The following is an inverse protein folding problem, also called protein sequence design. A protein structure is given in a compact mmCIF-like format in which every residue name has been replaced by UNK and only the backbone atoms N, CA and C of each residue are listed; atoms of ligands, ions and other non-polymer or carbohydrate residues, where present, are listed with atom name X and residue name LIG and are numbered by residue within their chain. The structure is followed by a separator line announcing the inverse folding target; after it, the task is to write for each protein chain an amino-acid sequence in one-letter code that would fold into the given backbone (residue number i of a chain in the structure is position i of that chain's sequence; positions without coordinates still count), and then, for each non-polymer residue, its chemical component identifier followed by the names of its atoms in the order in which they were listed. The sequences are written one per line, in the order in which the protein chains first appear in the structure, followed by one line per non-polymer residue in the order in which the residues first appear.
data_IF_525881116969
#
_entry.id   IF_525881116969
#
_cell.length_a   1.000
_cell.length_b   1.000
_cell.length_c   1.000
_cell.angle_alpha   90.00
_cell.angle_beta   90.00
_cell.angle_gamma   90.00
#
_symmetry.space_group_name_H-M   'P 1'
#
loop_
_entity.id
_entity.type
_entity.pdbx_description
1 polymer ?
#
# COMPACT_ATOMS: atom_id res chain seq x y z
N UNK A 1 13.70 -24.43 13.36
CA UNK A 1 12.37 -25.47 13.32
C UNK A 1 11.50 -23.96 14.03
N UNK A 2 12.02 -23.58 15.46
CA UNK A 2 11.19 -22.34 15.71
C UNK A 2 10.72 -21.27 14.89
N UNK A 3 11.34 -21.02 13.70
CA UNK A 3 11.11 -19.96 12.57
C UNK A 3 10.18 -20.53 11.69
N UNK A 4 10.46 -22.01 11.03
CA UNK A 4 9.27 -22.25 10.40
C UNK A 4 7.78 -22.35 10.84
N UNK A 5 7.99 -23.13 12.38
CA UNK A 5 6.62 -22.71 12.73
C UNK A 5 6.00 -21.51 12.78
N UNK A 6 6.53 -20.27 13.16
CA UNK A 6 6.22 -18.77 12.63
C UNK A 6 5.68 -18.79 11.75
N UNK A 7 6.30 -18.82 10.54
CA UNK A 7 5.92 -18.74 8.90
C UNK A 7 4.70 -19.50 8.82
N UNK A 8 4.24 -20.82 9.34
CA UNK A 8 3.15 -21.44 9.14
C UNK A 8 1.84 -20.62 9.89
N UNK A 9 2.14 -20.11 11.26
CA UNK A 9 1.19 -19.62 11.47
C UNK A 9 0.84 -18.47 11.05
N UNK A 10 1.97 -17.55 10.35
CA UNK A 10 1.50 -16.34 9.80
C UNK A 10 0.71 -16.33 8.03
N UNK A 11 0.90 -17.70 7.30
CA UNK A 11 0.44 -18.46 6.60
C UNK A 11 -1.21 -18.80 6.77
N UNK A 12 -1.29 -19.72 8.07
CA UNK A 12 -2.85 -20.15 8.25
C UNK A 12 -3.43 -18.71 8.43
N UNK A 13 -3.11 -17.35 9.19
CA UNK A 13 -3.69 -16.40 9.17
C UNK A 13 -3.96 -15.46 8.04
N UNK A 14 -3.40 -16.05 6.74
CA UNK A 14 -2.91 -15.25 5.42
C UNK A 14 -4.27 -16.20 4.62
N UNK A 15 -4.44 -17.52 4.88
CA UNK A 15 -5.08 -18.37 4.22
C UNK A 15 -7.18 -17.95 4.68
N UNK A 16 -8.22 -17.93 4.15
CA UNK A 16 -9.46 -17.80 3.87
C UNK A 16 -10.15 -18.45 3.32
N UNK A 17 -10.89 -19.73 4.13
CA UNK A 17 -11.42 -21.09 3.83
C UNK A 17 -11.01 -21.92 3.77
N UNK A 18 -10.62 -22.66 2.17
CA UNK A 18 -10.05 -23.71 1.81
C UNK A 18 -8.98 -22.92 0.50
N UNK A 19 -9.07 -21.19 0.62
CA UNK A 19 -8.32 -20.52 -0.40
C UNK A 19 -6.72 -19.70 0.31
N UNK A 20 -6.06 -21.02 -0.48
CA UNK A 20 -4.32 -20.74 0.38
C UNK A 20 -4.33 -19.47 -0.84
N UNK A 21 -3.21 -18.59 -0.18
CA UNK A 21 -2.52 -17.14 -0.68
C UNK A 21 -2.01 -17.75 -1.98
N UNK A 22 -1.25 -18.86 -2.25
CA UNK A 22 -0.95 -19.41 -3.68
C UNK A 22 -1.50 -19.65 -4.74
N UNK A 23 -3.42 -20.12 -4.22
CA UNK A 23 -4.13 -20.49 -5.56
C UNK A 23 -4.63 -19.38 -5.50
N UNK A 24 -4.70 -18.18 -4.78
CA UNK A 24 -5.61 -16.87 -5.67
C UNK A 24 -4.73 -16.02 -6.06
N UNK A 25 -5.05 -16.08 -7.91
CA UNK A 25 -4.44 -15.20 -8.71
C UNK A 25 -4.98 -13.73 -8.72
N UNK A 26 -3.52 -13.04 -8.28
CA UNK A 26 -3.81 -11.80 -8.80
C UNK A 26 -3.30 -11.34 -10.15
N UNK A 27 -3.93 -10.24 -10.80
CA UNK A 27 -3.84 -9.93 -12.53
C UNK A 27 -2.22 -9.44 -12.66
N UNK A 28 -1.56 -8.75 -11.24
CA UNK A 28 -0.16 -8.73 -11.41
C UNK A 28 0.45 -9.29 -10.84
N UNK A 29 2.00 -9.55 -11.56
CA UNK A 29 2.91 -10.30 -10.21
C UNK A 29 3.29 -9.49 -9.55
N UNK A 30 3.44 -8.44 -9.62
CA UNK A 30 3.77 -7.14 -8.64
C UNK A 30 3.44 -5.81 -8.61
N UNK A 31 3.87 -5.01 -8.05
CA UNK A 31 2.95 -3.67 -8.14
C UNK A 31 4.46 -2.69 -8.96
N UNK A 32 5.53 -2.96 -9.69
CA UNK A 32 6.00 -3.05 -10.99
C UNK A 32 4.95 -2.89 -11.84
N UNK A 33 4.48 -4.52 -12.43
CA UNK A 33 3.87 -5.05 -13.34
C UNK A 33 2.50 -4.82 -13.42
N UNK A 34 2.05 -3.75 -12.47
CA UNK A 34 0.79 -2.90 -12.57
C UNK A 34 0.87 -1.73 -13.24
N UNK A 35 1.95 -1.17 -13.24
CA UNK A 35 2.09 -0.07 -14.27
C UNK A 35 2.42 -0.40 -15.32
N UNK A 36 3.56 -1.59 -15.65
CA UNK A 36 3.87 -1.52 -16.77
C UNK A 36 2.49 -2.32 -17.67
N UNK A 37 1.69 -3.12 -17.05
CA UNK A 37 0.74 -3.21 -17.32
C UNK A 37 -0.54 -1.99 -17.90
N UNK A 38 -1.01 -1.64 -17.07
CA UNK A 38 -1.81 -0.52 -17.31
C UNK A 38 -1.05 0.87 -18.66
N UNK A 39 -0.16 0.94 -18.84
CA UNK A 39 0.70 1.92 -20.04
C UNK A 39 0.34 1.04 -21.42
N UNK A 40 0.34 -0.57 -21.16
CA UNK A 40 0.00 -0.73 -22.58
C UNK A 40 -0.95 -0.38 -23.40
N UNK A 41 -2.56 -0.19 -22.60
CA UNK A 41 -3.42 -0.38 -23.29
C UNK A 41 -4.03 0.93 -22.99
N UNK A 42 -3.48 1.88 -21.93
CA UNK A 42 -4.25 3.53 -21.59
C UNK A 42 -2.87 4.18 -21.30
N UNK A 43 -2.30 4.16 -22.38
CA UNK A 43 -0.66 4.94 -22.03
C UNK A 43 -0.96 6.55 -21.94
N UNK A 44 -2.23 6.80 -22.76
CA UNK A 44 -2.67 8.51 -23.41
C UNK A 44 -3.70 8.90 -22.18
N UNK A 45 -4.21 7.21 -21.21
CA UNK A 45 -5.19 8.17 -20.31
C UNK A 45 -4.47 9.08 -19.00
N UNK A 46 -5.40 10.22 -19.00
CA UNK A 46 -4.39 11.07 -17.74
C UNK A 46 -4.99 10.56 -16.46
N UNK A 47 -4.48 10.36 -15.24
CA UNK A 47 -4.46 9.97 -13.89
C UNK A 47 -3.76 10.50 -13.24
N UNK A 48 -3.25 11.91 -13.03
CA UNK A 48 -3.13 12.81 -12.46
C UNK A 48 -3.65 14.34 -13.11
N UNK A 49 -4.96 14.54 -12.72
CA UNK A 49 -4.89 15.45 -13.90
C UNK A 49 -4.84 16.77 -13.39
N UNK A 50 -4.21 17.06 -12.17
CA UNK A 50 -3.94 18.55 -11.68
C UNK A 50 -2.90 18.92 -12.80
N UNK A 51 -1.74 17.96 -12.50
CA UNK A 51 -0.77 18.13 -13.10
C UNK A 51 -0.45 17.69 -14.57
N UNK A 52 -1.48 17.45 -15.52
CA UNK A 52 -1.86 16.85 -16.89
C UNK A 52 -1.24 15.60 -16.71
N UNK A 53 -0.59 14.88 -16.08
CA UNK A 53 0.20 13.46 -16.27
C UNK A 53 -0.43 12.24 -16.84
N UNK A 54 -0.19 11.58 -17.89
CA UNK A 54 -0.64 10.53 -18.36
C UNK A 54 0.11 9.05 -17.61
N UNK A 55 -0.53 8.19 -18.02
CA UNK A 55 -0.04 6.81 -17.42
C UNK A 55 1.55 6.68 -17.95
N UNK A 56 1.40 6.62 -19.70
CA UNK A 56 2.74 6.85 -20.42
C UNK A 56 4.03 7.88 -19.38
N UNK A 57 3.45 8.72 -19.36
CA UNK A 57 4.14 10.12 -18.42
C UNK A 57 4.59 9.88 -17.35
N UNK A 58 3.86 8.88 -16.53
CA UNK A 58 3.87 8.56 -15.36
C UNK A 58 5.29 7.68 -15.10
N UNK A 59 4.74 6.40 -15.75
CA UNK A 59 5.83 5.33 -16.17
C UNK A 59 7.81 5.75 -16.28
N UNK A 60 7.59 6.70 -17.36
CA UNK A 60 8.74 7.12 -17.61
C UNK A 60 9.29 8.50 -16.31
N UNK A 61 8.42 8.93 -15.72
CA UNK A 61 9.20 9.55 -14.60
C UNK A 61 9.31 8.54 -13.47
N UNK A 62 8.89 7.11 -13.35
CA UNK A 62 8.82 6.36 -12.26
C UNK A 62 10.58 5.50 -13.06
N UNK A 63 10.83 5.37 -14.15
CA UNK A 63 12.20 4.93 -14.72
C UNK A 63 13.15 6.11 -14.57
N UNK A 64 12.76 7.45 -14.97
CA UNK A 64 13.96 8.61 -14.34
C UNK A 64 14.65 8.83 -12.76
N UNK A 65 13.29 8.66 -11.85
CA UNK A 65 13.57 8.30 -10.55
C UNK A 65 14.19 7.33 -10.21
N UNK A 66 14.23 6.02 -10.56
CA UNK A 66 14.67 4.70 -10.60
C UNK A 66 16.30 5.12 -10.88
N UNK A 67 16.55 5.36 -12.01
CA UNK A 67 18.18 6.34 -12.24
C UNK A 67 18.67 6.64 -11.36
N UNK A 68 17.73 7.69 -10.73
CA UNK A 68 18.35 9.21 -9.67
C UNK A 68 18.38 8.40 -8.72
N UNK A 69 17.54 7.46 -8.00
CA UNK A 69 18.25 6.54 -6.84
C UNK A 69 18.67 5.59 -7.18
N UNK A 70 19.00 5.27 -8.21
CA UNK A 70 20.60 4.40 -8.52
C UNK A 70 21.54 4.96 -7.99
N UNK A 71 21.99 6.86 -8.47
CA UNK A 71 22.77 7.80 -7.84
C UNK A 71 22.98 7.63 -6.50
N UNK A 72 21.96 8.10 -6.32
CA UNK A 72 22.18 7.48 -4.53
C UNK A 72 22.37 6.66 -3.88
N UNK A 73 22.82 5.71 -4.53
CA UNK A 73 23.13 4.49 -3.83
C UNK A 73 22.35 3.69 -3.57
N UNK A 74 21.16 3.44 -3.39
CA UNK A 74 19.72 2.88 -3.37
C UNK A 74 20.27 1.60 -4.09
N UNK A 75 19.85 0.56 -3.57
CA UNK A 75 19.84 -1.03 -4.24
C UNK A 75 18.75 -1.70 -4.07
N UNK A 76 18.64 -2.82 -4.55
CA UNK A 76 17.58 -3.85 -4.45
C UNK A 76 17.57 -4.11 -2.98
N UNK A 77 16.42 -4.46 -2.61
CA UNK A 77 16.07 -4.74 -1.09
C UNK A 77 16.56 -3.68 0.17
N UNK A 78 16.99 -2.98 -0.57
CA UNK A 78 16.94 -1.64 0.79
C UNK A 78 15.73 -0.83 1.22
N UNK A 79 15.98 -0.67 2.59
CA UNK A 79 14.54 -0.30 3.26
C UNK A 79 14.93 1.85 3.38
N UNK A 80 13.80 2.05 2.32
CA UNK A 80 13.86 3.77 2.26
C UNK A 80 13.21 4.32 2.84
N UNK A 81 13.19 5.25 4.35
CA UNK A 81 12.51 6.28 4.23
C UNK A 81 11.61 6.92 3.72
N UNK A 82 10.17 6.84 3.35
CA UNK A 82 9.26 7.71 2.55
C UNK A 82 9.41 8.89 3.64
N UNK A 83 9.58 10.19 2.81
CA UNK A 83 9.27 11.30 3.55
C UNK A 83 8.32 12.11 2.48
N UNK A 84 7.22 12.57 2.98
CA UNK A 84 6.23 13.97 2.33
C UNK A 84 6.52 14.67 1.57
N UNK A 85 6.20 14.78 0.67
CA UNK A 85 6.81 15.66 -0.67
C UNK A 85 4.95 15.80 -1.59
N UNK A 86 4.90 17.06 -2.22
CA UNK A 86 3.86 17.25 -2.94
C UNK A 86 3.74 16.26 -3.76
N UNK A 87 1.93 16.28 -3.73
CA UNK A 87 1.78 15.30 -4.72
C UNK A 87 2.19 15.74 -6.62
N UNK A 88 2.59 14.87 -7.07
CA UNK A 88 2.35 13.28 -7.22
C UNK A 88 3.95 12.98 -6.51
N UNK A 89 4.78 13.61 -6.33
CA UNK A 89 6.35 13.43 -5.78
C UNK A 89 6.48 12.38 -4.68
N UNK A 90 5.33 11.97 -3.69
CA UNK A 90 5.68 11.12 -2.89
C UNK A 90 5.38 9.80 -3.40
N UNK A 91 4.30 9.88 -4.56
CA UNK A 91 3.72 8.36 -4.74
C UNK A 91 4.70 8.34 -6.16
N UNK A 92 5.42 9.03 -6.46
CA UNK A 92 6.53 9.00 -7.59
C UNK A 92 7.80 7.70 -7.09
N UNK A 93 8.03 8.63 -5.98
CA UNK A 93 9.20 8.37 -4.85
C UNK A 93 8.76 6.79 -5.04
N UNK A 94 7.74 6.37 -4.09
CA UNK A 94 7.47 4.83 -3.77
C UNK A 94 7.35 4.10 -5.06
N UNK A 95 6.50 4.56 -6.12
CA UNK A 95 7.05 3.57 -7.64
C UNK A 95 8.33 3.59 -7.77
N UNK A 96 9.46 4.67 -7.68
CA UNK A 96 10.60 4.33 -8.16
C UNK A 96 11.22 3.51 -7.36
N UNK A 97 11.11 3.33 -6.47
CA UNK A 97 11.91 2.50 -5.47
C UNK A 97 11.68 0.74 -5.81
N UNK A 98 10.06 0.43 -6.01
CA UNK A 98 9.97 -0.70 -6.34
C UNK A 98 9.96 -1.20 -7.50
N UNK A 99 10.27 -0.02 -8.42
CA UNK A 99 10.76 -0.28 -9.93
C UNK A 99 12.12 -0.67 -9.54
N UNK A 100 13.24 -0.30 -9.23
CA UNK A 100 14.68 -0.53 -8.82
C UNK A 100 14.41 -1.83 -7.91
N UNK A 101 13.35 -2.74 -7.50
CA UNK A 101 13.34 -3.97 -6.49
C UNK A 101 13.47 -3.47 -5.12
N UNK A 102 13.70 -2.00 -4.45
CA UNK A 102 13.90 -1.69 -3.34
C UNK A 102 12.70 -1.31 -2.29
N UNK A 103 12.73 -1.24 -1.21
CA UNK A 103 11.18 -1.09 -0.39
C UNK A 103 10.81 0.18 0.33
N UNK A 104 9.82 0.81 0.43
CA UNK A 104 9.57 2.05 1.13
C UNK A 104 9.12 1.56 2.67
N UNK A 105 9.65 2.55 3.15
CA UNK A 105 9.71 2.40 5.31
C UNK A 105 9.03 3.86 5.71
N UNK A 106 7.60 3.47 5.89
CA UNK A 106 6.79 4.17 6.89
C UNK A 106 7.08 4.35 7.87
N UNK A 107 7.09 5.87 8.31
CA UNK A 107 6.81 5.82 9.45
C UNK A 107 5.32 6.68 9.86
N UNK A 108 5.06 5.95 11.24
CA UNK A 108 3.60 6.03 11.76
C UNK A 108 3.47 7.51 12.47
N UNK A 109 4.71 7.74 13.09
CA UNK A 109 4.62 9.02 13.58
C UNK A 109 6.31 9.43 13.76
N UNK A 110 6.27 10.74 13.66
CA UNK A 110 7.70 11.59 13.43
C UNK A 110 8.63 10.95 15.01
N UNK A 111 8.25 10.50 15.92
CA UNK A 111 8.99 10.36 16.90
C UNK A 111 9.19 8.98 17.19
N UNK A 112 8.90 8.17 16.24
CA UNK A 112 8.94 6.50 16.67
C UNK A 112 10.35 6.33 16.36
N UNK A 113 10.81 5.46 17.77
CA UNK A 113 12.43 4.93 17.79
C UNK A 113 12.55 3.95 16.71
N UNK A 114 13.42 3.70 15.94
CA UNK A 114 14.06 3.49 14.68
C UNK A 114 15.33 2.11 15.21
N UNK A 115 14.33 1.19 15.51
CA UNK A 115 15.44 0.26 15.44
C UNK A 115 16.00 -0.37 14.78
N UNK A 116 17.20 0.02 15.27
CA UNK A 116 18.78 -0.28 14.19
C UNK A 116 18.97 -1.55 13.59
N UNK A 117 18.26 -2.82 13.79
CA UNK A 117 18.29 -3.81 13.30
C UNK A 117 17.51 -3.81 11.99
N UNK A 118 16.70 -2.89 11.86
CA UNK A 118 16.63 -2.60 10.21
C UNK A 118 17.27 -1.35 9.74
N UNK A 119 18.21 -2.18 8.71
CA UNK A 119 19.24 -1.10 7.91
C UNK A 119 18.05 -0.29 7.14
N UNK A 120 17.75 1.15 7.59
CA UNK A 120 17.15 1.89 6.82
C UNK A 120 18.41 3.02 6.30
N UNK A 121 17.73 3.78 4.74
CA UNK A 121 18.48 4.92 3.93
C UNK A 121 17.56 5.85 4.08
N UNK A 122 18.07 6.67 4.16
CA UNK A 122 17.40 8.02 4.16
C UNK A 122 17.64 8.93 3.09
N UNK A 123 17.08 9.45 2.30
CA UNK A 123 17.45 10.13 1.20
C UNK A 123 17.74 11.65 1.30
N UNK A 124 18.23 12.96 0.47
CA UNK A 124 18.23 13.85 0.83
C UNK A 124 16.52 14.62 0.71
N UNK A 125 15.96 15.34 1.13
CA UNK A 125 14.48 15.65 0.40
C UNK A 125 14.82 16.33 -0.94
N UNK A 126 14.11 16.18 -1.87
CA UNK A 126 14.46 17.34 -3.02
C UNK A 126 12.63 18.62 -3.26
N UNK A 127 13.10 19.70 -2.84
CA UNK A 127 12.21 20.37 -3.31
C UNK A 127 11.20 20.05 -4.31
N UNK A 128 11.69 19.47 -6.09
CA UNK A 128 11.03 19.25 -6.63
C UNK A 128 11.48 17.76 -7.49
N UNK A 129 10.67 16.87 -6.80
CA UNK A 129 11.84 15.52 -7.54
C UNK A 129 11.17 15.67 -9.08
N UNK A 130 10.24 15.52 -9.50
CA UNK A 130 9.72 15.65 -10.98
C UNK A 130 10.85 16.80 -11.89
N UNK A 131 10.88 17.30 -11.60
CA UNK A 131 12.30 18.32 -12.05
C UNK A 131 13.38 17.59 -12.10
N UNK A 132 13.92 17.34 -10.88
CA UNK A 132 14.79 16.87 -10.20
C UNK A 132 15.09 15.61 -11.48
N UNK A 133 14.69 14.61 -11.55
CA UNK A 133 14.46 13.47 -12.19
C UNK A 133 14.45 13.48 -13.96
N UNK A 134 13.87 14.73 -14.24
CA UNK A 134 13.48 14.92 -15.50
C UNK A 134 14.76 14.46 -16.84
N UNK A 135 16.07 15.12 -16.42
CA UNK A 135 17.02 15.12 -17.01
C UNK A 135 17.49 13.16 -17.13
N UNK A 136 17.41 12.76 -16.11
CA UNK A 136 17.70 11.22 -16.29
C UNK A 136 17.01 10.47 -17.63
N UNK A 137 17.43 9.31 -18.17
CA UNK A 137 16.99 8.23 -19.14
C UNK A 137 15.55 8.10 -18.94
N UNK A 138 15.02 8.11 -19.78
CA UNK A 138 13.38 7.14 -19.48
C UNK A 138 12.95 5.77 -19.75
N UNK A 139 14.45 5.05 -19.77
CA UNK A 139 14.32 3.55 -19.86
C UNK A 139 15.32 3.60 -18.79
N UNK A 140 14.70 2.08 -17.94
CA UNK A 140 15.96 1.97 -16.75
C UNK A 140 15.17 0.12 -16.55
N UNK A 141 16.32 -0.43 -16.61
CA UNK A 141 16.07 -1.96 -16.75
C UNK A 141 16.37 -2.15 -15.13
N UNK A 142 15.56 -2.92 -14.68
CA UNK A 142 15.81 -3.01 -13.16
C UNK A 142 16.83 -4.47 -12.63
N UNK A 143 17.88 -4.39 -12.06
CA UNK A 143 18.55 -5.55 -11.61
C UNK A 143 17.68 -6.29 -10.81
N UNK A 144 16.59 -6.14 -9.91
CA UNK A 144 15.96 -7.27 -9.28
C UNK A 144 14.55 -6.42 -9.59
N UNK A 145 13.59 -8.04 -9.71
CA UNK A 145 12.24 -7.57 -9.85
C UNK A 145 11.29 -8.43 -9.00
N UNK A 146 11.03 -7.91 -8.39
CA UNK A 146 10.11 -7.91 -6.68
C UNK A 146 8.79 -9.42 -7.61
N UNK A 147 9.09 -10.44 -6.49
CA UNK A 147 7.85 -11.49 -6.21
C UNK A 147 6.67 -10.70 -5.48
N UNK A 148 5.77 -11.34 -5.44
CA UNK A 148 4.61 -10.85 -5.13
C UNK A 148 4.47 -11.19 -3.55
N UNK A 149 5.50 -12.21 -2.93
CA UNK A 149 5.11 -12.50 -1.16
C UNK A 149 7.18 -11.39 -0.51
N UNK A 150 7.60 -11.20 -1.64
CA UNK A 150 8.82 -10.08 -1.25
C UNK A 150 7.93 -8.79 -0.63
N UNK A 151 8.54 -8.31 0.67
CA UNK A 151 7.93 -7.11 1.39
C UNK A 151 8.55 -5.93 0.53
N UNK A 152 6.94 -5.13 0.19
CA UNK A 152 7.12 -3.94 -0.15
C UNK A 152 7.05 -2.65 0.65
N UNK A 153 6.66 -2.70 1.37
CA UNK A 153 6.65 -1.46 2.12
C UNK A 153 6.91 -2.21 4.15
N UNK A 154 7.69 -1.81 4.77
CA UNK A 154 8.12 -1.58 6.10
C UNK A 154 6.88 -0.18 6.67
N UNK A 155 6.21 -0.82 8.06
CA UNK A 155 6.11 0.29 8.71
C UNK A 155 6.37 -0.21 10.35
N UNK A 156 7.32 1.59 10.27
CA UNK A 156 7.46 1.59 11.68
C UNK A 156 6.64 2.19 12.71
N UNK A 157 6.44 1.71 14.03
CA UNK A 157 5.17 2.23 15.03
C UNK A 157 5.39 1.99 15.95
N UNK A 158 5.02 2.56 17.14
CA UNK A 158 4.81 2.23 18.04
C UNK A 158 4.96 0.78 19.09
N UNK A 159 4.39 0.18 18.12
CA UNK A 159 4.08 -0.73 18.17
C UNK A 159 5.20 -1.96 17.46
N UNK A 160 5.86 -1.52 17.28
CA UNK A 160 6.94 -2.34 16.07
C UNK A 160 7.33 -2.15 14.33
N UNK A 161 7.56 -3.13 14.04
CA UNK A 161 8.03 -2.63 12.96
C UNK A 161 7.29 -3.94 12.39
N UNK A 162 6.19 -4.15 11.28
CA UNK A 162 5.82 -5.19 10.26
C UNK A 162 6.18 -4.59 8.99
N UNK A 163 5.87 -6.05 7.98
CA UNK A 163 6.27 -6.14 6.80
C UNK A 163 5.06 -6.37 6.17
N UNK A 164 5.01 -5.71 4.94
CA UNK A 164 3.90 -5.87 4.30
C UNK A 164 4.26 -6.22 2.51
N UNK A 165 3.71 -7.30 2.32
CA UNK A 165 3.88 -7.63 0.52
C UNK A 165 3.49 -7.40 -0.69
N UNK A 166 4.13 -7.03 -1.75
CA UNK A 166 3.41 -6.98 -2.93
C UNK A 166 1.68 -7.06 -2.90
N UNK A 167 2.01 -8.62 -2.94
CA UNK A 167 0.55 -9.35 -2.52
C UNK A 167 -0.45 -9.16 -1.47
N UNK A 168 -0.06 -8.77 -0.74
CA UNK A 168 -0.76 -8.05 0.56
C UNK A 168 -1.61 -6.85 -0.08
N UNK A 169 -0.57 -5.80 -0.59
CA UNK A 169 -1.05 -4.57 -0.66
C UNK A 169 -2.13 -4.75 -2.13
N UNK A 170 -2.01 -5.23 -3.18
CA UNK A 170 -2.83 -5.63 -4.70
C UNK A 170 -4.12 -6.39 -4.02
N UNK A 171 -4.02 -7.26 -3.07
CA UNK A 171 -4.76 -8.06 -2.92
C UNK A 171 -6.25 -7.11 -1.99
N UNK A 172 -5.62 -6.16 -1.40
CA UNK A 172 -6.30 -5.68 -0.71
C UNK A 172 -6.99 -4.42 -1.60
N UNK A 173 -5.95 -3.81 -2.59
CA UNK A 173 -6.19 -2.65 -3.59
C UNK A 173 -7.36 -3.32 -4.46
N UNK A 174 -7.35 -4.77 -4.89
CA UNK A 174 -8.45 -5.40 -5.61
C UNK A 174 -9.68 -5.49 -4.99
N UNK A 175 -9.68 -5.81 -3.56
CA UNK A 175 -10.69 -6.38 -2.98
C UNK A 175 -11.41 -5.04 -2.56
N UNK A 176 -10.79 -3.71 -2.36
CA UNK A 176 -11.00 -2.33 -2.08
C UNK A 176 -12.06 -2.06 -3.02
N UNK A 177 -11.64 -1.95 -4.50
CA UNK A 177 -11.85 -1.76 -5.79
C UNK A 177 -13.15 -2.01 -6.16
N UNK A 178 -13.35 -3.55 -5.89
CA UNK A 178 -14.66 -4.13 -5.68
C UNK A 178 -16.06 -3.52 -4.89
N UNK A 179 -15.11 -3.65 -3.38
CA UNK A 179 -16.28 -3.40 -3.18
C UNK A 179 -16.38 -1.66 -2.93
N UNK A 180 -16.32 -1.00 -3.44
CA UNK A 180 -15.99 0.73 -3.48
C UNK A 180 -16.83 0.58 -4.93
N UNK A 181 -16.87 -0.33 -5.94
CA UNK A 181 -16.92 -0.45 -7.58
C UNK A 181 -17.18 0.53 -8.00
N UNK A 182 -15.74 0.52 -8.22
CA UNK A 182 -14.90 1.94 -8.44
C UNK A 182 -14.83 1.81 -10.60
N UNK A 183 -14.97 2.42 -11.29
CA UNK A 183 -15.00 2.28 -12.36
C UNK A 183 -13.79 2.78 -13.28
N UNK A 184 -13.26 2.84 -14.13
CA UNK A 184 -12.44 3.69 -15.35
C UNK A 184 -13.02 4.66 -15.38
N UNK A 185 -12.18 6.01 -15.23
CA UNK A 185 -11.99 7.10 -15.63
C UNK A 185 -12.70 8.02 -14.12
N UNK A 186 -13.59 7.79 -13.59
CA UNK A 186 -14.28 8.06 -12.31
C UNK A 186 -13.16 9.20 -11.58
N UNK A 187 -13.49 10.10 -10.93
CA UNK A 187 -12.55 10.62 -10.19
C UNK A 187 -12.66 10.68 -8.83
N UNK A 188 -11.46 10.84 -8.42
CA UNK A 188 -10.90 10.43 -6.98
C UNK A 188 -9.80 11.36 -6.44
N UNK A 189 -10.38 11.71 -5.17
CA UNK A 189 -9.20 12.22 -4.20
C UNK A 189 -8.92 11.53 -2.91
N UNK A 190 -7.98 11.72 -2.09
CA UNK A 190 -7.91 10.76 -0.82
C UNK A 190 -6.82 11.97 -0.22
N UNK A 191 -6.85 11.85 0.63
CA UNK A 191 -6.29 13.33 1.40
C UNK A 191 -5.19 12.94 2.68
N UNK A 192 -4.96 11.30 2.55
CA UNK A 192 -4.26 10.48 3.47
C UNK A 192 -2.50 11.00 3.15
N UNK A 193 -1.82 11.56 4.24
CA UNK A 193 -0.53 11.63 4.21
C UNK A 193 0.35 10.62 4.16
N UNK A 194 1.83 10.28 3.84
CA UNK A 194 2.21 9.15 3.76
C UNK A 194 2.90 8.32 5.14
N UNK A 195 1.67 8.36 6.07
CA UNK A 195 2.16 7.59 7.47
C UNK A 195 1.20 5.95 8.08
N UNK A 196 0.52 5.50 7.19
CA UNK A 196 0.27 4.27 7.24
C UNK A 196 0.45 3.50 6.03
N UNK A 197 0.06 2.66 5.94
CA UNK A 197 -0.27 1.23 4.84
C UNK A 197 -1.64 1.88 4.08
N UNK A 198 -2.79 2.43 4.86
CA UNK A 198 -3.85 3.40 4.02
C UNK A 198 -3.90 3.97 3.22
N UNK A 199 -2.69 5.07 3.03
CA UNK A 199 -1.90 5.83 2.38
C UNK A 199 -1.65 4.93 0.38
N UNK A 200 -0.98 3.75 1.17
CA UNK A 200 0.20 3.15 -0.04
C UNK A 200 -1.45 2.43 -0.15
N UNK A 201 -2.30 1.99 -0.40
CA UNK A 201 -3.49 0.85 -0.93
C UNK A 201 -4.20 2.51 -1.48
N UNK A 202 -4.92 3.45 -0.43
CA UNK A 202 -5.95 3.68 -1.23
C UNK A 202 -5.42 5.13 -1.97
N UNK A 203 -4.40 5.76 -1.39
CA UNK A 203 -3.87 7.33 -2.65
C UNK A 203 -2.65 6.41 -3.82
N UNK A 204 -1.71 5.46 -3.33
CA UNK A 204 -0.67 5.00 -4.34
C UNK A 204 -1.34 4.48 -5.43
N UNK A 205 -1.86 2.67 -4.84
CA UNK A 205 -2.34 1.81 -5.50
C UNK A 205 -3.82 2.05 -6.30
N UNK A 206 -4.59 1.84 -5.17
CA UNK A 206 -5.83 2.40 -6.16
C UNK A 206 -6.66 3.13 -6.92
N UNK A 207 -5.80 4.79 -7.65
CA UNK A 207 -6.50 4.96 -8.67
C UNK A 207 -5.83 4.47 -9.87
N UNK A 208 -4.48 3.66 -10.03
CA UNK A 208 -3.66 3.16 -10.61
C UNK A 208 -4.38 2.05 -11.07
N UNK A 209 -4.71 1.34 -9.91
CA UNK A 209 -5.85 -0.08 -10.16
C UNK A 209 -6.96 0.03 -10.71
N UNK A 210 -7.34 0.97 -10.35
CA UNK A 210 -8.74 0.83 -10.58
C UNK A 210 -9.18 1.59 -12.10
N UNK A 211 -8.33 2.69 -12.50
CA UNK A 211 -7.99 3.12 -13.55
C UNK A 211 -8.49 4.63 -13.10
N UNK A 212 -8.55 5.15 -12.27
CA UNK A 212 -9.13 6.46 -11.92
C UNK A 212 -8.58 7.38 -12.35
N UNK A 213 -8.99 9.00 -12.48
CA UNK A 213 -8.35 9.93 -12.72
C UNK A 213 -8.01 10.78 -11.21
N UNK A 214 -7.28 10.91 -10.80
CA UNK A 214 -6.72 11.48 -9.31
C UNK A 214 -6.91 13.42 -9.75
N UNK A 215 -7.42 14.08 -8.66
CA UNK A 215 -7.87 15.56 -8.97
C UNK A 215 -8.06 15.60 -7.44
N UNK A 216 -7.45 16.82 -7.20
CA UNK A 216 -8.12 17.76 -5.72
C UNK A 216 -8.79 18.58 -6.60
N UNK A 217 -9.16 18.99 -7.32
CA UNK A 217 -10.32 19.78 -8.32
C UNK A 217 -11.54 19.20 -8.24
N UNK A 218 -12.47 18.96 -7.67
CA UNK A 218 -13.73 18.56 -7.88
C UNK A 218 -14.03 16.94 -8.14
N UNK A 219 -13.27 16.03 -7.06
CA UNK A 219 -13.75 15.15 -7.43
C UNK A 219 -14.86 14.57 -7.09
N UNK A 220 -14.95 12.80 -7.80
CA UNK A 220 -16.09 12.23 -8.08
C UNK A 220 -16.56 11.66 -6.59
N UNK A 221 -15.05 11.23 -6.12
CA UNK A 221 -15.06 10.01 -4.90
C UNK A 221 -13.67 10.57 -3.96
N UNK A 222 -14.16 10.84 -2.62
CA UNK A 222 -13.38 11.41 -1.60
C UNK A 222 -12.86 10.32 -0.62
N UNK A 223 -11.76 10.26 -0.53
CA UNK A 223 -11.43 8.72 0.66
C UNK A 223 -10.73 9.74 1.76
N UNK A 224 -11.44 9.89 2.51
CA UNK A 224 -10.49 10.82 4.41
C UNK A 224 -11.26 9.87 5.41
N UNK A 225 -9.93 10.81 6.13
CA UNK A 225 -10.13 10.10 7.80
C UNK A 225 -11.11 11.26 8.43
N UNK A 226 -11.56 12.24 7.51
CA UNK A 226 -12.52 13.82 7.90
C UNK A 226 -14.18 12.78 7.87
N UNK A 227 -14.96 13.37 8.73
CA UNK A 227 -16.08 13.61 8.45
C UNK A 227 -16.66 13.95 7.05
N UNK A 228 -17.69 13.19 6.54
CA UNK A 228 -18.01 13.77 5.43
C UNK A 228 -19.37 12.59 5.11
N UNK A 229 -20.31 13.56 4.46
CA UNK A 229 -21.85 13.49 3.91
C UNK A 229 -21.61 11.74 2.85
N UNK A 230 -23.02 11.45 3.12
CA UNK A 230 -23.25 10.29 2.34
C UNK A 230 -23.28 10.43 0.89
N UNK A 231 -23.32 9.68 0.01
CA UNK A 231 -22.80 10.27 -1.53
C UNK A 231 -21.10 10.85 -1.64
N UNK A 232 -20.68 11.81 -1.11
CA UNK A 232 -19.48 12.40 -1.32
C UNK A 232 -18.41 11.48 -1.43
N UNK A 233 -18.47 10.10 -1.24
CA UNK A 233 -17.15 9.15 -0.69
C UNK A 233 -17.18 8.54 0.61
N UNK A 234 -15.91 8.18 0.81
CA UNK A 234 -16.10 7.04 1.90
C UNK A 234 -15.11 7.79 3.16
N UNK A 235 -15.20 7.78 4.20
CA UNK A 235 -14.85 7.89 5.47
C UNK A 235 -14.04 6.44 6.03
N UNK A 236 -12.69 6.79 6.24
CA UNK A 236 -11.83 6.22 6.64
C UNK A 236 -12.20 6.07 8.68
N UNK A 237 -12.18 4.79 9.58
CA UNK A 237 -12.31 4.55 10.85
C UNK A 237 -10.91 3.73 11.43
N UNK A 238 -10.61 4.11 12.23
CA UNK A 238 -9.55 2.96 12.98
C UNK A 238 -10.12 2.50 13.90
N UNK A 239 -11.09 3.20 14.93
CA UNK A 239 -12.06 2.74 16.07
C UNK A 239 -12.68 1.92 15.80
N UNK A 240 -12.12 0.53 15.14
CA UNK A 240 -13.20 -0.75 15.42
C UNK A 240 -13.91 -1.29 16.54
N UNK A 241 -13.26 -0.99 17.28
CA UNK A 241 -13.73 -1.01 18.65
C UNK A 241 -15.48 -0.44 18.67
N UNK A 242 -15.61 0.35 17.79
CA UNK A 242 -16.86 1.25 17.49
C UNK A 242 -17.66 0.84 16.20
N UNK A 243 -17.59 -0.42 15.42
CA UNK A 243 -17.98 -0.67 15.07
C UNK A 243 -19.61 -1.17 14.81
N UNK A 244 -20.43 -0.92 15.29
CA UNK A 244 -22.03 -1.03 15.60
C UNK A 244 -22.44 -0.03 14.99
N UNK A 245 -21.09 1.80 14.94
CA UNK A 245 -21.50 2.84 14.52
C UNK A 245 -21.15 2.87 12.97
N UNK A 246 -20.47 1.94 12.26
CA UNK A 246 -20.47 1.77 11.04
C UNK A 246 -21.32 2.29 9.88
N UNK A 247 -21.16 2.29 9.02
CA UNK A 247 -22.33 3.33 8.36
C UNK A 247 -21.66 2.38 6.79
N UNK A 248 -22.71 2.00 5.53
CA UNK A 248 -21.77 1.61 4.50
C UNK A 248 -20.96 2.57 3.48
N UNK A 249 -21.09 3.43 4.08
CA UNK A 249 -19.53 4.53 3.61
C UNK A 249 -18.36 4.90 4.34
N UNK A 250 -18.58 3.85 5.57
CA UNK A 250 -17.16 3.79 6.03
C UNK A 250 -16.47 2.72 6.15
N UNK A 251 -15.19 2.97 5.94
CA UNK A 251 -14.10 1.75 5.75
C UNK A 251 -13.19 2.15 6.86
N UNK A 252 -13.27 0.34 7.65
CA UNK A 252 -12.82 0.08 8.42
C UNK A 252 -10.92 -0.28 8.51
N UNK A 253 -9.93 0.25 8.72
CA UNK A 253 -8.84 0.23 8.57
C UNK A 253 -7.84 -0.15 9.70
N UNK A 254 -7.08 -1.02 9.33
CA UNK A 254 -6.25 -1.66 10.20
C UNK A 254 -4.68 -2.08 9.25
N UNK A 255 -3.56 -1.55 9.97
CA UNK A 255 -2.03 -1.68 9.15
C UNK A 255 -1.39 -3.29 8.98
N UNK A 256 -2.12 -4.06 9.90
CA UNK A 256 -2.00 -5.41 10.25
C UNK A 256 -2.98 -5.81 9.08
N UNK A 257 -3.87 -5.66 8.72
CA UNK A 257 -4.80 -6.22 7.61
C UNK A 257 -4.43 -5.32 6.39
N UNK A 258 -2.99 -4.83 6.21
CA UNK A 258 -2.31 -4.10 5.22
C UNK A 258 -3.11 -2.47 4.98
N UNK A 259 -4.79 -2.52 5.17
CA UNK A 259 -5.25 -1.21 4.97
C UNK A 259 -6.66 -1.23 5.15
N UNK A 260 -7.59 -2.12 4.19
CA UNK A 260 -9.28 -2.03 4.46
C UNK A 260 -9.45 -3.05 5.14
N UNK A 261 -10.09 -3.43 6.20
CA UNK A 261 -10.27 -4.66 6.28
C UNK A 261 -12.10 -5.04 6.51
N UNK A 262 -12.89 -3.49 6.38
CA UNK A 262 -14.63 -3.94 6.29
C UNK A 262 -14.90 -2.32 5.19
N UNK A 263 -16.38 -2.67 4.61
CA UNK A 263 -16.97 -1.55 4.78
C UNK A 263 -18.46 -1.42 5.56
N UNK A 264 -18.74 -0.43 6.04
CA UNK A 264 -19.51 -0.68 7.43
C UNK A 264 -19.04 -1.81 8.05
N UNK A 265 -20.22 -2.65 7.97
CA UNK A 265 -19.71 -4.06 8.99
C UNK A 265 -19.57 -5.20 7.97
N UNK A 266 -19.37 -5.20 7.09
CA UNK A 266 -19.05 -6.13 5.80
C UNK A 266 -17.84 -6.19 5.76
N UNK A 267 -17.04 -7.47 6.13
CA UNK A 267 -15.78 -7.65 5.57
C UNK A 267 -15.40 -7.65 4.12
N UNK A 268 -14.17 -7.01 4.07
CA UNK A 268 -13.63 -7.11 2.15
C UNK A 268 -13.18 -8.65 2.02
N UNK A 269 -13.76 -8.69 0.74
CA UNK A 269 -13.15 -10.06 -0.05
C UNK A 269 -11.91 -10.76 0.23
N UNK A 270 -11.75 -12.10 0.46
CA UNK A 270 -10.75 -12.49 1.37
C UNK A 270 -10.22 -12.04 2.30
N UNK A 271 -10.99 -11.32 3.33
CA UNK A 271 -10.76 -10.90 4.25
C UNK A 271 -11.89 -11.51 5.65
N UNK A 272 -11.95 -11.82 6.71
CA UNK A 272 -12.42 -12.26 7.81
C UNK A 272 -12.19 -11.63 9.10
N UNK A 273 -12.89 -11.01 9.99
CA UNK A 273 -12.51 -10.42 10.97
C UNK A 273 -13.21 -11.05 12.35
N UNK A 274 -13.37 -10.42 13.41
CA UNK A 274 -13.81 -10.66 14.69
C UNK A 274 -13.26 -9.49 15.74
N UNK A 275 -14.64 -8.76 16.66
CA UNK A 275 -14.25 -8.43 17.76
C UNK A 275 -14.05 -9.11 18.67
N UNK A 276 -13.35 -9.21 19.38
CA UNK A 276 -12.90 -10.39 20.70
C UNK A 276 -12.31 -9.94 22.22
N UNK A 277 -12.39 -9.69 23.22
CA UNK A 277 -11.85 -9.55 24.38
C UNK A 277 -11.03 -8.58 23.91
N UNK A 278 -11.65 -7.31 23.60
CA UNK A 278 -11.30 -5.98 23.19
C UNK A 278 -10.03 -6.12 22.17
N UNK A 279 -10.29 -6.88 21.18
CA UNK A 279 -9.22 -6.57 20.14
C UNK A 279 -9.64 -7.29 18.88
N UNK A 280 -9.48 -6.46 17.98
CA UNK A 280 -9.51 -7.13 16.42
C UNK A 280 -8.66 -8.10 16.20
N UNK A 281 -9.35 -8.84 16.18
CA UNK A 281 -8.97 -10.19 15.06
C UNK A 281 -8.92 -10.31 13.73
N UNK A 282 -8.14 -10.67 12.89
CA UNK A 282 -8.05 -10.57 11.15
C UNK A 282 -7.41 -11.52 10.67
N UNK A 283 -8.12 -12.13 9.95
CA UNK A 283 -7.51 -13.69 8.82
C UNK A 283 -7.96 -13.11 7.28
N UNK A 284 -6.59 -13.17 6.41
CA UNK A 284 -7.09 -13.37 5.25
C UNK A 284 -6.26 -12.93 4.59
N UNK A 285 -6.00 -13.11 3.30
CA UNK A 285 -4.78 -12.44 2.06
C UNK A 285 -4.09 -11.30 2.30
N UNK A 286 -5.05 -10.35 2.75
CA UNK A 286 -4.28 -9.05 2.81
C UNK A 286 -3.54 -9.17 4.43
N UNK A 287 -3.67 -10.16 5.27
CA UNK A 287 -3.17 -10.07 6.92
C UNK A 287 -1.49 -9.77 6.42
N UNK A 288 -0.51 -9.25 7.24
CA UNK A 288 0.39 -8.98 7.04
C UNK A 288 1.99 -9.90 7.32
N UNK A 289 2.83 -9.81 6.34
CA UNK A 289 3.93 -10.82 6.60
C UNK A 289 4.42 -10.62 7.97
N UNK A 290 4.19 -10.58 9.12
CA UNK A 290 4.50 -10.77 10.42
C UNK A 290 5.36 -9.13 10.62
N UNK A 291 5.97 -9.19 12.43
CA UNK A 291 6.50 -8.23 12.79
C UNK A 291 8.73 -8.67 12.58
N UNK A 292 9.17 -7.43 12.83
CA UNK A 292 10.60 -8.03 13.18
C UNK A 292 11.11 -8.36 14.19
N UNK A 293 10.02 -8.39 15.55
CA UNK A 293 10.23 -8.76 16.71
C UNK A 293 9.72 -10.32 16.38
N UNK A 294 10.05 -11.52 16.48
CA UNK A 294 9.96 -12.93 16.21
C UNK A 294 8.90 -13.09 17.80
N UNK A 295 9.53 -12.84 19.01
CA UNK A 295 8.45 -13.07 20.04
C UNK A 295 7.31 -12.34 19.77
N UNK A 296 7.03 -11.07 19.01
CA UNK A 296 5.57 -10.57 18.30
C UNK A 296 4.93 -11.18 17.85
N UNK A 297 5.94 -12.00 16.83
CA UNK A 297 4.81 -12.99 15.87
C UNK A 297 3.89 -14.03 16.68
N UNK A 298 4.78 -14.66 17.49
CA UNK A 298 4.28 -16.00 18.29
C UNK A 298 3.14 -15.72 19.06
N UNK A 299 3.07 -14.41 19.72
CA UNK A 299 1.77 -13.98 20.24
C UNK A 299 0.52 -13.29 20.02
N UNK A 300 1.06 -13.14 18.50
CA UNK A 300 0.14 -12.15 18.20
C UNK A 300 -0.32 -13.01 17.17
N UNK A 301 -0.13 -13.95 15.90
CA UNK A 301 -0.35 -15.11 15.51
C UNK A 301 -1.05 -16.01 15.88
N UNK A 302 -2.15 -16.43 16.35
CA UNK A 302 -2.92 -17.27 16.81
C UNK A 302 -4.41 -18.18 16.24
N UNK A 303 -4.64 -19.11 16.46
CA UNK A 303 -5.97 -19.71 15.66
C UNK A 303 -6.28 -19.71 14.38
N UNK A 304 -5.06 -19.35 14.12
CA UNK A 304 -5.22 -18.84 12.28
C UNK A 304 -5.82 -17.55 12.03
N UNK A 305 -5.52 -16.71 13.02
CA UNK A 305 -5.69 -15.04 12.97
C UNK A 305 -4.56 -14.34 13.56
N UNK A 306 -4.71 -13.09 13.27
CA UNK A 306 -3.43 -11.55 13.72
C UNK A 306 -4.54 -11.26 14.70
#
# INVERSE_FOLDING_TARGET
MADQAIKDLIYKAQTIGNIEPIEYMIPYPSTQALIEGQNIKFGDQIIYKDHNITNIDFYRLIQQTAHWLSEQGIKPKDNVIIEENEFPQTELMLFGLWHMGARGTILENKNVKIDKTLALKILHKESNLIEKVSSYPKNFEPEHKALLNETAINIISDKGIIFLSHYGLLVNTNSLQKALELKPGVSLFCDIPPTSSSWVVMKVLLPIYSRCIYTKKNPSIIITFKDIEKGTGFQLRKDWENLEGFRDYHIGVCTENTAAFCIGKTPMHLTDFKIKNEKLWVKGHSVMNGYLNQNKNKVSFKNGYL
#
